data_IF_360142978682
#
_entry.id   IF_360142978682
#
_cell.length_a   1.000
_cell.length_b   1.000
_cell.length_c   1.000
_cell.angle_alpha   90.00
_cell.angle_beta   90.00
_cell.angle_gamma   90.00
#
_symmetry.space_group_name_H-M   'P 1'
#
loop_
_entity.id
_entity.type
_entity.pdbx_description
1 polymer ?
#
# COMPACT_ATOMS: atom_id res chain seq x y z
N UNK A 1 3.11 20.02 7.65
CA UNK A 1 3.62 19.87 6.58
C UNK A 1 2.19 19.52 5.21
N UNK A 2 2.13 19.58 4.39
CA UNK A 2 1.10 19.56 3.50
C UNK A 2 1.76 18.84 2.36
N UNK A 3 0.37 18.21 1.38
CA UNK A 3 0.39 18.09 0.42
C UNK A 3 -0.59 17.30 -0.16
N UNK A 4 -0.89 17.04 -1.35
CA UNK A 4 -1.86 16.65 -2.42
C UNK A 4 -1.14 15.54 -3.19
N UNK A 5 -2.13 14.57 -3.26
CA UNK A 5 -2.23 13.39 -4.21
C UNK A 5 -3.24 13.27 -5.28
N UNK A 6 -2.99 13.73 -6.61
CA UNK A 6 -4.31 13.60 -7.31
C UNK A 6 -4.59 11.67 -7.26
N UNK A 7 -6.33 12.10 -8.18
CA UNK A 7 -6.54 10.86 -8.73
C UNK A 7 -5.76 10.07 -9.74
N UNK A 8 -5.42 8.86 -9.50
CA UNK A 8 -5.00 7.94 -10.17
C UNK A 8 -3.38 8.78 -10.43
N UNK A 9 -3.12 9.47 -9.45
CA UNK A 9 -1.45 9.96 -9.25
C UNK A 9 -0.42 8.60 -8.16
N UNK A 10 0.81 8.41 -8.33
CA UNK A 10 1.44 8.06 -7.04
C UNK A 10 2.71 9.16 -6.97
N UNK A 11 2.73 9.11 -5.39
CA UNK A 11 3.31 9.59 -4.33
C UNK A 11 4.58 8.62 -4.25
N UNK A 12 5.93 9.32 -4.25
CA UNK A 12 7.02 8.74 -3.98
C UNK A 12 7.29 9.25 -2.77
N UNK A 13 7.78 8.14 -1.54
CA UNK A 13 8.23 9.31 -0.67
C UNK A 13 9.57 7.88 0.33
N UNK A 14 10.74 9.24 -0.10
CA UNK A 14 11.66 8.42 0.38
C UNK A 14 12.43 8.91 1.99
N UNK A 15 13.36 8.66 2.79
CA UNK A 15 13.70 8.97 3.65
C UNK A 15 14.56 8.23 4.24
N UNK A 16 15.34 8.31 5.54
CA UNK A 16 16.13 7.16 6.44
C UNK A 16 15.12 6.92 7.21
N UNK A 17 15.76 5.50 7.60
CA UNK A 17 14.75 4.64 8.51
C UNK A 17 14.84 5.70 9.81
N UNK A 18 13.62 5.36 10.32
CA UNK A 18 13.18 6.11 11.55
C UNK A 18 12.51 7.78 11.14
N UNK A 19 12.53 8.12 9.98
CA UNK A 19 12.48 9.57 9.32
C UNK A 19 11.00 9.69 10.03
N UNK A 20 9.98 9.20 9.86
CA UNK A 20 8.67 9.20 10.57
C UNK A 20 7.72 8.37 8.69
N UNK A 21 8.26 8.43 8.08
CA UNK A 21 7.33 7.83 6.71
C UNK A 21 6.27 6.87 7.27
N UNK A 22 6.23 5.68 8.20
CA UNK A 22 5.26 4.97 8.22
C UNK A 22 4.31 5.43 9.51
N UNK A 23 4.90 6.60 10.12
CA UNK A 23 3.73 7.19 11.49
C UNK A 23 3.05 8.23 10.47
N UNK A 24 3.83 8.59 8.94
CA UNK A 24 3.20 9.09 8.34
C UNK A 24 1.80 9.05 7.65
N UNK A 25 1.75 7.71 7.03
CA UNK A 25 1.27 6.44 6.47
C UNK A 25 -0.31 6.02 7.32
N UNK A 26 0.30 5.80 8.57
CA UNK A 26 -0.66 5.47 9.84
C UNK A 26 -1.48 6.79 10.57
N UNK A 27 -0.75 7.72 10.44
CA UNK A 27 -1.72 8.85 11.39
C UNK A 27 -2.48 9.11 9.89
N UNK A 28 -2.45 8.84 8.40
CA UNK A 28 -3.52 8.86 7.30
C UNK A 28 -4.05 8.11 6.74
N UNK A 29 -3.89 6.56 7.58
CA UNK A 29 -5.06 5.88 7.87
C UNK A 29 -5.79 5.81 9.11
N UNK A 30 -5.84 6.57 10.19
CA UNK A 30 -6.18 6.86 10.75
C UNK A 30 -6.09 5.63 11.92
N UNK A 31 -4.98 5.01 11.60
CA UNK A 31 -4.31 4.19 12.87
C UNK A 31 -3.31 4.74 14.38
N UNK A 32 -3.04 5.66 13.82
CA UNK A 32 -2.53 6.65 15.07
C UNK A 32 -3.08 7.79 15.60
N UNK A 33 -2.99 8.47 16.98
CA UNK A 33 -3.25 9.62 16.94
C UNK A 33 -2.36 10.60 16.25
N UNK A 34 -3.53 11.79 15.55
CA UNK A 34 -2.47 12.62 15.27
C UNK A 34 -3.54 14.14 14.98
N UNK A 35 -2.76 14.97 14.88
CA UNK A 35 -3.07 16.60 14.68
C UNK A 35 -3.10 17.34 13.52
N UNK A 36 -3.38 16.34 12.17
CA UNK A 36 -3.06 16.75 10.99
C UNK A 36 -5.10 16.34 10.65
N UNK A 37 -4.96 17.62 9.02
CA UNK A 37 -6.16 17.32 8.60
C UNK A 37 -6.20 16.03 7.62
N UNK A 38 -6.66 15.10 7.34
CA UNK A 38 -6.57 14.26 5.77
C UNK A 38 -8.31 14.71 5.40
N UNK A 39 -7.99 15.04 3.68
CA UNK A 39 -8.99 14.62 3.43
C UNK A 39 -9.41 13.48 2.06
N UNK A 40 -10.40 13.24 1.10
CA UNK A 40 -10.18 12.21 -0.05
C UNK A 40 -11.46 13.34 -0.77
N UNK A 41 -11.44 13.69 -1.46
CA UNK A 41 -11.92 14.48 -2.55
C UNK A 41 -12.37 15.19 -2.05
N UNK A 42 -12.15 16.47 -1.11
CA UNK A 42 -12.89 17.65 -0.41
C UNK A 42 -13.30 17.27 1.08
N UNK A 43 -13.77 16.19 1.29
CA UNK A 43 -14.40 15.30 2.56
C UNK A 43 -13.59 15.21 3.50
N UNK A 44 -13.34 16.17 4.77
CA UNK A 44 -12.50 15.76 5.68
C UNK A 44 -12.40 14.19 6.44
N UNK A 45 -11.91 13.81 6.85
CA UNK A 45 -11.29 12.45 8.17
C UNK A 45 -12.64 12.24 9.10
N UNK A 46 -12.78 13.47 9.54
CA UNK A 46 -13.82 13.99 10.69
C UNK A 46 -15.44 13.70 10.12
N UNK A 47 -15.19 13.77 8.96
CA UNK A 47 -17.04 13.36 8.32
C UNK A 47 -16.96 12.19 8.07
N UNK A 48 -16.12 11.23 8.57
CA UNK A 48 -15.84 9.39 8.34
C UNK A 48 -16.22 9.01 9.68
N UNK A 49 -16.69 7.60 9.59
CA UNK A 49 -16.90 6.80 11.26
C UNK A 49 -15.53 6.52 10.63
N UNK A 50 -14.47 5.94 11.54
CA UNK A 50 -13.17 5.31 11.33
C UNK A 50 -13.30 4.18 10.63
N UNK A 51 -14.63 2.84 10.61
CA UNK A 51 -14.35 1.88 10.01
C UNK A 51 -14.59 2.48 8.11
N UNK A 52 -15.57 3.53 8.36
CA UNK A 52 -15.80 3.45 6.78
C UNK A 52 -14.39 4.86 6.13
N UNK A 53 -13.55 5.19 7.29
CA UNK A 53 -12.37 5.93 7.11
C UNK A 53 -11.59 4.74 6.09
N UNK A 54 -11.20 3.61 7.08
CA UNK A 54 -10.51 2.57 6.61
C UNK A 54 -11.05 1.84 5.29
N UNK A 55 -12.37 1.92 5.27
CA UNK A 55 -12.65 1.38 3.76
C UNK A 55 -12.06 1.78 2.56
N UNK A 56 -11.55 3.40 2.60
CA UNK A 56 -11.26 4.10 1.49
C UNK A 56 -9.98 3.96 1.67
N UNK A 57 -9.14 4.39 2.42
CA UNK A 57 -7.68 4.00 2.88
C UNK A 57 -7.28 2.35 2.92
N UNK A 58 -7.03 1.71 2.01
CA UNK A 58 -5.80 0.62 1.93
C UNK A 58 -4.43 0.91 2.64
N UNK A 59 -4.02 0.86 3.45
CA UNK A 59 -2.77 0.78 4.36
C UNK A 59 -1.86 -0.98 4.11
N UNK A 60 -0.64 -1.03 3.64
CA UNK A 60 0.01 -1.72 3.46
C UNK A 60 1.13 -1.47 3.99
N UNK A 61 1.25 -2.10 5.35
CA UNK A 61 2.28 -2.41 6.45
C UNK A 61 3.52 -3.26 5.72
N UNK A 62 5.00 -2.61 5.94
CA UNK A 62 6.45 -3.20 5.63
C UNK A 62 6.49 -4.57 6.05
N UNK A 63 5.80 -5.24 7.61
CA UNK A 63 5.93 -6.57 7.61
C UNK A 63 3.90 -6.82 7.77
N UNK A 64 3.61 -7.48 6.60
CA UNK A 64 2.10 -7.66 6.97
C UNK A 64 1.74 -8.84 8.13
N UNK A 65 1.09 -8.36 9.37
CA UNK A 65 0.72 -9.11 10.25
C UNK A 65 -0.49 -10.57 9.82
N UNK A 66 -0.45 -11.53 10.04
CA UNK A 66 -1.99 -12.56 9.45
C UNK A 66 -2.47 -12.33 10.84
N UNK A 67 -3.79 -12.82 10.68
CA UNK A 67 -5.48 -12.72 11.74
C UNK A 67 -5.63 -14.88 11.07
N UNK A 68 -5.56 -14.94 10.77
CA UNK A 68 -5.90 -16.52 10.09
C UNK A 68 -5.08 -17.43 9.74
N UNK A 69 -4.77 -18.76 10.37
CA UNK A 69 -4.19 -19.77 9.59
C UNK A 69 -4.24 -20.09 7.95
N UNK A 70 -4.88 -20.25 7.43
CA UNK A 70 -5.58 -20.40 5.92
C UNK A 70 -5.37 -19.30 5.18
N UNK A 71 -4.87 -18.98 3.59
CA UNK A 71 -5.20 -17.76 2.85
C UNK A 71 -6.56 -17.42 2.57
N UNK A 72 -7.57 -18.35 1.96
CA UNK A 72 -8.71 -18.01 1.88
C UNK A 72 -9.56 -17.71 2.62
N UNK A 73 -9.08 -17.67 4.19
CA UNK A 73 -10.00 -16.66 5.20
C UNK A 73 -9.72 -15.53 5.36
N UNK A 74 -8.80 -15.07 4.47
CA UNK A 74 -8.33 -13.94 4.63
C UNK A 74 -9.18 -13.05 3.62
N UNK A 75 -9.72 -13.55 2.51
CA UNK A 75 -10.43 -13.40 1.61
C UNK A 75 -12.14 -13.16 1.60
N UNK A 76 -12.66 -12.17 1.18
CA UNK A 76 -14.02 -11.96 1.73
C UNK A 76 -15.00 -12.95 0.89
N UNK A 77 -14.27 -13.25 -0.23
CA UNK A 77 -14.86 -13.54 -1.60
C UNK A 77 -13.45 -14.28 -2.39
N UNK A 78 -13.06 -15.51 -2.07
CA UNK A 78 -11.77 -15.89 -2.17
C UNK A 78 -11.96 -16.41 -4.01
N UNK A 79 -13.55 -16.47 -4.18
CA UNK A 79 -13.74 -17.60 -5.32
C UNK A 79 -13.67 -15.97 -6.58
N UNK A 80 -13.43 -14.55 -6.35
CA UNK A 80 -13.01 -13.63 -6.80
C UNK A 80 -11.67 -13.54 -6.94
N UNK A 81 -10.73 -13.88 -6.04
CA UNK A 81 -9.20 -13.86 -6.27
C UNK A 81 -8.66 -14.66 -7.47
N UNK A 82 -8.07 -14.03 -8.69
CA UNK A 82 -6.91 -14.63 -9.20
C UNK A 82 -5.30 -14.89 -8.55
N UNK A 83 -5.13 -16.00 -8.46
CA UNK A 83 -3.38 -16.24 -7.53
C UNK A 83 -2.39 -15.81 -8.63
N UNK A 84 -3.33 -16.01 -10.32
CA UNK A 84 -1.93 -16.17 -11.17
C UNK A 84 -1.46 -14.43 -11.19
N UNK A 85 -2.51 -13.48 -11.37
CA UNK A 85 -2.31 -12.21 -11.30
C UNK A 85 -1.58 -11.87 -10.15
N UNK A 86 -1.33 -12.57 -9.00
CA UNK A 86 -0.36 -12.05 -7.93
C UNK A 86 1.12 -12.90 -8.00
N UNK A 87 1.13 -13.79 -9.14
CA UNK A 87 2.47 -14.45 -9.78
C UNK A 87 2.44 -16.04 -8.87
N UNK A 88 1.34 -16.48 -8.08
CA UNK A 88 1.59 -17.72 -7.67
C UNK A 88 1.01 -18.64 -8.90
N UNK A 89 1.51 -19.62 -8.82
CA UNK A 89 1.20 -20.64 -10.17
C UNK A 89 0.47 -21.75 -10.56
N UNK A 90 0.05 -21.79 -9.02
CA UNK A 90 -0.73 -22.89 -8.24
C UNK A 90 -2.39 -22.02 -7.64
N UNK A 91 -3.29 -22.30 -7.82
CA UNK A 91 -4.90 -21.79 -7.35
C UNK A 91 -4.99 -22.58 -5.69
N UNK A 92 -4.13 -23.82 -5.56
CA UNK A 92 -4.05 -23.85 -4.33
C UNK A 92 -3.50 -23.63 -2.97
N UNK A 93 -2.79 -22.61 -3.62
CA UNK A 93 -2.49 -21.59 -2.80
C UNK A 93 -3.53 -20.75 -1.58
N UNK A 94 -4.93 -20.55 -2.17
CA UNK A 94 -6.01 -20.79 -1.27
C UNK A 94 -6.02 -21.44 0.01
N UNK A 95 -5.70 -22.84 -0.74
CA UNK A 95 -5.97 -23.91 0.52
C UNK A 95 -4.71 -23.73 1.70
N UNK A 96 -3.71 -23.22 1.39
CA UNK A 96 -2.37 -23.39 2.06
C UNK A 96 -2.37 -22.57 3.24
N UNK A 97 -1.54 -23.10 4.29
CA UNK A 97 -1.33 -22.49 5.59
C UNK A 97 -0.54 -21.47 5.42
N UNK A 98 -0.67 -20.09 6.28
CA UNK A 98 0.07 -18.86 6.02
C UNK A 98 1.35 -19.13 6.38
N UNK A 99 1.59 -19.89 7.21
CA UNK A 99 2.81 -19.92 8.04
C UNK A 99 3.61 -20.80 7.04
N UNK A 100 3.38 -21.52 6.28
CA UNK A 100 4.08 -22.68 5.02
C UNK A 100 4.56 -21.32 4.08
N UNK A 101 4.43 -20.08 3.95
CA UNK A 101 4.20 -19.23 2.72
C UNK A 101 5.89 -19.03 3.61
N UNK A 102 6.17 -18.19 2.20
CA UNK A 102 7.68 -16.93 2.33
C UNK A 102 7.00 -15.92 2.68
N UNK A 103 8.48 -15.05 2.92
CA UNK A 103 8.36 -13.42 3.41
C UNK A 103 7.57 -12.76 1.92
N UNK A 104 8.12 -13.02 0.79
CA UNK A 104 7.50 -12.25 -0.52
C UNK A 104 6.33 -12.92 -0.69
N UNK A 105 6.00 -14.37 -0.49
CA UNK A 105 4.34 -14.51 -0.84
C UNK A 105 3.23 -13.68 0.43
N UNK A 106 3.41 -13.80 1.32
CA UNK A 106 3.01 -13.23 2.13
C UNK A 106 2.56 -11.72 2.27
N UNK A 107 3.47 -11.19 1.58
CA UNK A 107 3.22 -9.66 0.87
C UNK A 107 2.16 -9.67 -0.19
N UNK A 108 2.29 -10.41 -0.99
CA UNK A 108 1.73 -10.44 -2.53
C UNK A 108 0.12 -10.85 -1.94
N UNK A 109 -0.18 -11.68 -1.11
CA UNK A 109 -1.22 -11.73 -0.58
C UNK A 109 -1.75 -10.90 0.15
N UNK A 110 -0.83 -10.53 1.04
CA UNK A 110 -1.80 -8.80 1.77
C UNK A 110 -1.84 -7.78 0.78
N UNK A 111 -1.24 -7.42 -0.29
CA UNK A 111 -1.47 -6.51 -1.28
C UNK A 111 -3.11 -7.11 -2.08
N UNK A 112 -3.45 -8.12 -2.48
CA UNK A 112 -3.96 -9.22 -3.42
C UNK A 112 -5.23 -8.88 -2.00
N UNK A 113 -5.63 -8.72 -0.98
CA UNK A 113 -6.30 -8.57 -0.08
C UNK A 113 -6.75 -7.14 0.24
N UNK A 114 -5.69 -6.35 0.32
CA UNK A 114 -5.82 -4.81 0.34
C UNK A 114 -6.48 -4.17 -1.07
N UNK A 115 -6.44 -4.65 -2.05
CA UNK A 115 -6.73 -4.58 -3.76
C UNK A 115 -8.39 -4.93 -3.88
N UNK A 116 -8.44 -6.34 -3.15
CA UNK A 116 -10.15 -6.87 -3.00
C UNK A 116 -11.06 -5.76 -2.51
N UNK A 117 -10.37 -5.15 -1.84
CA UNK A 117 -11.46 -3.92 -0.50
C UNK A 117 -11.91 -2.89 -1.50
N UNK A 118 -11.30 -2.45 -2.77
CA UNK A 118 -11.81 -1.47 -3.54
C UNK A 118 -11.05 -0.27 -3.20
N UNK A 119 -9.89 -0.48 -2.15
CA UNK A 119 -9.89 1.24 -1.58
C UNK A 119 -9.57 2.42 -3.34
N UNK A 120 -9.98 3.92 -2.11
CA UNK A 120 -9.71 5.33 -3.46
C UNK A 120 -8.06 5.40 -2.62
N UNK A 121 -7.40 5.30 -1.91
CA UNK A 121 -6.06 5.57 -1.77
C UNK A 121 -5.29 4.07 -1.35
N UNK A 122 -3.84 3.90 -1.51
CA UNK A 122 -3.37 3.21 -1.20
C UNK A 122 -1.91 3.18 -0.76
N UNK A 123 -1.88 3.22 0.52
CA UNK A 123 -0.65 3.85 1.57
C UNK A 123 0.33 1.97 1.58
N UNK A 124 1.22 2.54 0.81
CA UNK A 124 2.07 0.97 0.45
C UNK A 124 3.31 1.61 1.34
N UNK A 125 4.05 0.93 2.66
CA UNK A 125 4.84 0.83 2.78
C UNK A 125 5.50 0.07 2.82
N UNK A 126 6.72 0.12 2.00
CA UNK A 126 7.46 -0.87 1.33
C UNK A 126 7.40 -1.90 0.89
N UNK A 127 6.43 -2.01 -0.20
CA UNK A 127 5.58 -3.34 -0.25
C UNK A 127 6.31 -4.39 -1.24
N UNK A 128 7.76 -3.96 -1.43
CA UNK A 128 8.59 -5.17 -2.42
C UNK A 128 9.76 -4.76 -1.73
N UNK A 129 9.86 -4.49 -0.11
CA UNK A 129 11.41 -4.54 0.68
C UNK A 129 12.02 -6.29 0.49
N UNK A 130 11.05 -7.49 0.37
CA UNK A 130 11.98 -8.65 0.47
C UNK A 130 10.91 -9.64 -0.86
N UNK A 131 10.83 -9.12 -1.71
CA UNK A 131 10.48 -9.37 -3.37
C UNK A 131 12.04 -9.54 -4.37
N UNK A 132 11.96 -10.52 -4.96
CA UNK A 132 12.98 -10.89 -5.81
C UNK A 132 12.66 -10.00 -7.10
N UNK A 133 13.93 -9.28 -8.07
CA UNK A 133 13.37 -8.70 -9.52
C UNK A 133 12.35 -8.59 -10.15
N UNK A 134 11.91 -9.96 -9.99
CA UNK A 134 10.13 -10.58 -11.09
C UNK A 134 9.29 -10.19 -10.23
N UNK A 135 9.21 -10.67 -9.00
CA UNK A 135 8.12 -10.34 -7.90
C UNK A 135 7.35 -8.89 -7.59
N UNK A 136 9.59 -8.02 -7.89
CA UNK A 136 9.21 -6.51 -7.74
C UNK A 136 8.49 -5.65 -8.45
N UNK A 137 8.88 -6.18 -10.18
CA UNK A 137 8.23 -5.98 -11.23
C UNK A 137 6.71 -6.19 -11.29
N UNK A 138 6.17 -7.38 -10.87
CA UNK A 138 4.90 -7.91 -11.16
C UNK A 138 4.06 -6.76 -9.81
N UNK A 139 4.19 -6.41 -8.84
CA UNK A 139 3.75 -5.77 -7.65
C UNK A 139 3.68 -4.10 -8.47
N UNK A 140 4.84 -3.81 -9.17
CA UNK A 140 4.84 -2.52 -9.86
C UNK A 140 3.31 -2.48 -10.50
N UNK A 141 3.74 -2.96 -11.71
CA UNK A 141 2.59 -2.97 -12.30
C UNK A 141 1.52 -3.54 -11.98
N UNK A 142 0.73 -4.54 -11.12
CA UNK A 142 -0.47 -4.45 -10.38
C UNK A 142 -0.80 -3.04 -9.89
N UNK A 143 -0.27 -2.73 -8.83
CA UNK A 143 -0.57 -1.06 -8.50
C UNK A 143 -1.00 -0.21 -9.39
N UNK A 144 0.10 0.20 -10.49
CA UNK A 144 0.11 0.47 -11.54
C UNK A 144 -1.32 0.35 -12.06
N UNK A 145 -1.88 -0.50 -12.55
CA UNK A 145 -3.24 -0.96 -13.29
C UNK A 145 -4.19 -0.67 -12.40
N UNK A 146 -4.34 -0.97 -10.82
CA UNK A 146 -5.22 -0.28 -10.12
C UNK A 146 -5.42 0.90 -10.32
N UNK A 147 -4.58 1.48 -9.96
CA UNK A 147 -3.99 2.94 -9.92
C UNK A 147 -5.07 3.70 -11.33
N UNK A 148 -4.38 2.86 -12.65
CA UNK A 148 -5.19 3.25 -13.98
C UNK A 148 -6.69 3.06 -13.90
N UNK A 149 -6.75 1.92 -13.62
CA UNK A 149 -8.61 1.34 -13.53
C UNK A 149 -9.29 2.25 -12.55
N UNK A 150 -8.92 2.50 -11.66
CA UNK A 150 -9.54 3.08 -10.30
C UNK A 150 -9.55 4.11 -10.03
N UNK A 151 -8.98 5.00 -10.59
CA UNK A 151 -8.61 6.29 -10.13
C UNK A 151 -7.82 6.49 -9.03
N UNK A 152 -7.64 5.73 -8.43
CA UNK A 152 -6.54 5.47 -6.84
C UNK A 152 -5.42 6.50 -6.74
N UNK A 153 -6.07 6.99 -5.61
CA UNK A 153 -4.09 7.52 -5.08
C UNK A 153 -3.45 6.86 -4.54
N UNK A 154 -1.96 6.67 -4.78
CA UNK A 154 -1.13 6.28 -3.96
C UNK A 154 -0.18 7.06 -3.38
N UNK A 155 0.26 5.96 -2.43
CA UNK A 155 1.77 6.75 -1.39
C UNK A 155 2.57 6.02 -1.73
N UNK A 156 3.96 5.54 -1.71
CA UNK A 156 5.02 4.15 -2.06
C UNK A 156 5.53 4.86 -1.59
N UNK A 157 5.85 4.04 -0.83
CA UNK A 157 7.17 4.34 0.56
C UNK A 157 8.28 3.43 -0.29
N UNK A 158 9.76 3.61 -0.54
CA UNK A 158 10.44 2.43 -0.69
C UNK A 158 11.85 3.36 -0.34
N UNK A 159 13.03 2.49 -0.16
CA UNK A 159 14.61 3.13 0.06
C UNK A 159 15.43 3.06 -0.94
N UNK A 160 14.73 2.71 -2.66
CA UNK A 160 15.49 2.65 -3.92
C UNK A 160 14.63 4.11 -4.46
N UNK A 161 15.82 4.35 -4.57
CA UNK A 161 15.05 5.95 -5.41
C UNK A 161 14.91 5.17 -6.62
N UNK A 162 15.66 4.46 -7.52
CA UNK A 162 15.10 3.94 -8.61
C UNK A 162 13.76 3.37 -9.06
N UNK A 163 13.10 2.87 -7.86
CA UNK A 163 12.13 2.35 -8.21
C UNK A 163 11.10 3.48 -7.70
N UNK A 164 11.54 4.59 -7.12
CA UNK A 164 10.77 5.57 -6.90
C UNK A 164 10.11 6.40 -7.91
N UNK A 165 11.59 6.63 -8.91
CA UNK A 165 11.76 6.76 -10.15
C UNK A 165 10.47 6.64 -11.07
N UNK A 166 10.48 5.20 -11.10
CA UNK A 166 9.75 4.26 -12.35
C UNK A 166 8.00 4.21 -11.70
N UNK A 167 7.98 4.51 -10.19
CA UNK A 167 6.49 4.25 -9.82
C UNK A 167 6.10 5.51 -9.61
N UNK A 168 6.41 6.69 -9.23
CA UNK A 168 5.64 7.65 -8.50
C UNK A 168 6.06 8.85 -9.79
N UNK A 169 4.96 9.95 -9.64
CA UNK A 169 5.19 11.01 -10.79
C UNK A 169 5.32 12.54 -9.99
N UNK A 170 5.11 12.28 -8.71
CA UNK A 170 5.89 13.55 -7.51
C UNK A 170 6.74 12.50 -6.50
N UNK A 171 7.53 13.00 -6.32
CA UNK A 171 8.50 13.04 -4.68
C UNK A 171 9.00 13.27 -3.67
N UNK A 172 8.68 12.83 -2.83
CA UNK A 172 9.11 13.61 -1.41
C UNK A 172 9.98 13.39 -0.75
N UNK A 173 10.47 13.67 -0.03
CA UNK A 173 11.84 13.21 0.99
C UNK A 173 11.17 13.76 2.74
N UNK A 174 11.02 12.27 3.45
CA UNK A 174 10.93 13.06 4.88
C UNK A 174 12.26 12.61 5.18
N UNK A 175 12.73 13.74 5.98
CA UNK A 175 13.79 13.97 7.08
C UNK A 175 13.48 15.11 8.31
N UNK A 176 13.68 14.11 9.46
CA UNK A 176 13.51 15.22 10.38
C UNK A 176 11.99 15.05 10.68
N UNK A 177 11.15 14.57 10.81
CA UNK A 177 9.64 14.57 10.42
C UNK A 177 9.23 15.73 9.67
N UNK A 178 9.59 16.05 8.97
CA UNK A 178 9.33 16.86 8.09
C UNK A 178 9.72 16.82 6.36
N UNK A 179 8.71 17.23 5.32
CA UNK A 179 8.36 16.56 3.97
C UNK A 179 9.31 17.97 3.27
N UNK A 180 10.26 17.58 2.35
CA UNK A 180 11.10 18.54 1.52
C UNK A 180 10.66 17.97 0.22
N UNK A 181 10.34 18.54 -0.82
CA UNK A 181 10.16 18.80 -2.11
C UNK A 181 11.62 17.83 -2.91
N UNK A 182 11.74 16.87 -3.44
CA UNK A 182 12.62 16.09 -4.09
C UNK A 182 12.81 16.96 -5.69
N UNK A 183 12.80 18.06 -5.53
CA UNK A 183 13.16 18.94 -7.18
C UNK A 183 14.27 18.75 -7.33
N UNK A 184 14.48 17.65 -8.76
CA UNK A 184 15.29 17.74 -9.86
C UNK A 184 14.95 18.39 -10.54
#
# INVERSE_FOLDING_TARGET
MSFIVDSGKCLGLSGQSGSGKTLLLRAIADLDLNHGEVSIKGKKRSSFSGPNWRKKIGYLPAESKRWHSSVGQHFDNAENFSPEDFGFSDASIIESEVDKLSSGEKQRLALARLLSGLPEVLLLDEPTANLDPHNTNLVEELVNDYRNTHGAAVIWVAHNESQLVRVSQTRLLMKNKSLLSNEN
#
